data_IF_120336689381
#
_entry.id   IF_120336689381
#
_cell.length_a   1.000
_cell.length_b   1.000
_cell.length_c   1.000
_cell.angle_alpha   90.00
_cell.angle_beta   90.00
_cell.angle_gamma   90.00
#
_symmetry.space_group_name_H-M   'P 1'
#
loop_
_entity.id
_entity.type
_entity.pdbx_description
1 polymer ?
#
# COMPACT_ATOMS: atom_id res chain seq x y z
N UNK A 1 1.67 -13.16 18.11
CA UNK A 1 1.63 -11.53 17.90
C UNK A 1 2.84 -11.38 17.57
N UNK A 2 3.36 -12.02 18.39
CA UNK A 2 5.34 -11.25 18.58
C UNK A 2 5.55 -11.27 17.30
N UNK A 3 5.87 -12.77 16.97
CA UNK A 3 6.50 -12.47 15.20
C UNK A 3 6.11 -11.81 14.22
N UNK A 4 4.62 -11.51 14.07
CA UNK A 4 3.85 -10.73 13.54
C UNK A 4 5.11 -8.99 13.59
N UNK A 5 4.98 -8.81 14.58
CA UNK A 5 5.47 -7.63 15.00
C UNK A 5 7.24 -7.39 14.55
N UNK A 6 8.01 -8.39 14.67
CA UNK A 6 9.45 -8.72 14.82
C UNK A 6 9.44 -8.37 13.21
N UNK A 7 8.58 -9.60 12.12
CA UNK A 7 8.33 -9.25 10.71
C UNK A 7 8.24 -7.74 10.44
N UNK A 8 7.60 -7.26 10.86
CA UNK A 8 6.97 -5.51 10.37
C UNK A 8 7.95 -5.05 10.94
N UNK A 9 8.98 -4.35 11.89
CA UNK A 9 9.95 -4.16 12.36
C UNK A 9 11.11 -4.10 11.47
N UNK A 10 11.18 -5.28 10.65
CA UNK A 10 11.93 -5.38 9.70
C UNK A 10 11.82 -5.19 8.67
N UNK A 11 10.76 -5.47 8.20
CA UNK A 11 10.13 -4.63 6.68
C UNK A 11 10.54 -3.15 6.47
N UNK A 12 10.09 -2.17 7.68
CA UNK A 12 9.69 -1.00 7.90
C UNK A 12 11.34 0.00 7.82
N UNK A 13 12.34 -0.91 8.11
CA UNK A 13 13.79 -0.48 8.07
C UNK A 13 14.13 -0.84 6.29
N UNK A 14 13.18 -1.38 5.14
CA UNK A 14 14.09 -1.61 4.04
C UNK A 14 13.25 -1.03 3.29
N UNK A 15 14.01 -0.16 2.71
CA UNK A 15 13.07 1.07 1.21
C UNK A 15 12.40 0.06 0.01
N UNK A 16 11.55 0.99 -0.07
CA UNK A 16 10.21 0.55 -1.02
C UNK A 16 10.00 2.10 -1.99
N UNK A 17 10.45 2.56 -2.16
CA UNK A 17 10.24 4.08 -2.95
C UNK A 17 9.67 3.37 -4.35
N UNK A 18 8.19 3.91 -4.81
CA UNK A 18 7.36 3.67 -5.88
C UNK A 18 8.33 4.10 -7.11
N UNK A 19 9.21 2.66 -7.72
CA UNK A 19 9.81 2.39 -9.03
C UNK A 19 11.16 2.09 -8.57
N UNK A 20 11.38 2.10 -7.09
CA UNK A 20 12.63 1.43 -6.82
C UNK A 20 12.69 0.40 -5.69
N UNK A 21 11.54 -0.61 -5.79
CA UNK A 21 11.40 -1.56 -4.77
C UNK A 21 12.01 -3.04 -4.77
N UNK A 22 13.05 -2.73 -5.21
CA UNK A 22 13.69 -3.87 -5.77
C UNK A 22 14.65 -4.19 -4.59
N UNK A 23 15.16 -3.95 -3.45
CA UNK A 23 15.86 -4.13 -2.61
C UNK A 23 14.77 -4.48 -1.42
N UNK A 24 13.53 -4.35 -1.66
CA UNK A 24 12.38 -4.88 -0.75
C UNK A 24 11.59 -5.59 -0.98
N UNK A 25 11.48 -6.47 -2.33
CA UNK A 25 11.60 -7.61 -3.11
C UNK A 25 12.14 -8.81 -2.19
N UNK A 26 13.83 -8.52 -2.73
CA UNK A 26 14.85 -9.34 -2.34
C UNK A 26 14.46 -9.46 -0.56
N UNK A 27 14.24 -8.65 0.26
CA UNK A 27 14.02 -9.01 1.58
C UNK A 27 13.15 -9.75 1.70
N UNK A 28 12.01 -9.66 1.26
CA UNK A 28 10.46 -10.37 1.06
C UNK A 28 10.84 -11.56 0.80
N UNK A 29 11.53 -11.67 -0.35
CA UNK A 29 11.91 -12.69 -1.07
C UNK A 29 13.11 -14.18 -0.23
N UNK A 30 13.93 -13.42 0.36
CA UNK A 30 14.82 -13.76 1.44
C UNK A 30 14.01 -14.39 2.76
N UNK A 31 13.27 -13.64 3.38
CA UNK A 31 12.36 -14.11 4.31
C UNK A 31 10.93 -15.15 4.15
N UNK A 32 10.21 -15.43 2.61
CA UNK A 32 9.99 -16.48 2.81
C UNK A 32 11.13 -17.85 2.12
N UNK A 33 11.57 -17.99 1.49
CA UNK A 33 12.44 -18.38 1.06
C UNK A 33 13.18 -19.05 2.49
N UNK A 34 13.61 -18.50 3.81
CA UNK A 34 14.18 -19.30 4.84
C UNK A 34 12.95 -19.87 5.54
N UNK A 35 11.54 -19.91 5.08
CA UNK A 35 10.73 -20.36 5.49
C UNK A 35 9.99 -21.78 4.58
N UNK A 36 11.12 -21.81 3.73
CA UNK A 36 10.65 -23.14 2.87
C UNK A 36 9.58 -22.45 1.51
N UNK A 37 9.31 -21.26 1.71
CA UNK A 37 8.14 -21.30 0.51
C UNK A 37 9.26 -20.74 -0.90
N UNK A 38 7.99 -21.46 -1.95
CA UNK A 38 9.21 -20.95 -2.93
C UNK A 38 8.46 -19.52 -3.48
N UNK A 39 9.62 -18.74 -4.25
CA UNK A 39 9.51 -17.64 -4.64
C UNK A 39 9.85 -17.62 -6.01
N UNK A 40 9.02 -16.38 -7.10
CA UNK A 40 9.65 -16.10 -8.16
C UNK A 40 8.78 -15.02 -8.37
N UNK A 41 10.06 -14.51 -9.11
CA UNK A 41 10.50 -12.88 -9.87
C UNK A 41 9.69 -12.59 -11.02
N UNK A 42 8.99 -12.10 -11.11
CA UNK A 42 8.38 -11.47 -12.47
C UNK A 42 8.75 -10.25 -12.67
N UNK A 43 8.67 -9.07 -13.68
CA UNK A 43 8.39 -7.85 -14.02
C UNK A 43 7.41 -7.18 -13.08
N UNK A 44 7.97 -6.34 -12.32
CA UNK A 44 6.83 -5.54 -11.27
C UNK A 44 5.91 -6.30 -10.42
N UNK A 45 6.06 -8.32 -10.24
CA UNK A 45 5.66 -8.56 -9.18
C UNK A 45 6.29 -9.75 -8.32
N UNK A 46 6.53 -9.87 -7.21
CA UNK A 46 7.03 -10.93 -6.28
C UNK A 46 6.15 -12.13 -6.21
N UNK A 47 6.18 -13.42 -6.71
CA UNK A 47 4.84 -14.06 -6.36
C UNK A 47 5.30 -15.51 -5.23
N UNK A 48 4.93 -15.43 -4.23
CA UNK A 48 5.24 -16.86 -3.44
C UNK A 48 3.74 -17.68 -3.50
N UNK A 49 4.69 -18.91 -3.35
CA UNK A 49 3.78 -20.18 -3.60
C UNK A 49 4.00 -21.29 -2.52
N UNK A 50 2.92 -21.48 -1.87
CA UNK A 50 2.89 -22.45 -0.81
C UNK A 50 2.52 -24.24 -1.37
N UNK A 51 2.47 -25.17 -1.18
CA UNK A 51 2.03 -26.40 -1.25
C UNK A 51 1.11 -26.39 -1.87
N UNK A 52 -0.04 -25.70 -1.90
CA UNK A 52 -1.44 -25.76 -2.42
C UNK A 52 -1.70 -24.63 -3.27
N UNK A 53 -0.94 -24.11 -4.31
CA UNK A 53 -0.44 -22.72 -4.58
C UNK A 53 -1.93 -22.14 -5.47
N UNK A 54 -3.44 -23.17 -5.20
CA UNK A 54 -4.72 -22.31 -6.38
C UNK A 54 -5.57 -22.53 -4.44
N UNK A 55 -5.27 -23.01 -3.38
CA UNK A 55 -6.18 -22.72 -2.19
C UNK A 55 -7.02 -21.59 -2.24
N UNK A 56 -5.97 -20.26 -2.40
CA UNK A 56 -6.43 -19.00 -2.11
C UNK A 56 -5.33 -17.80 -3.47
N UNK A 57 -5.77 -16.82 -3.31
CA UNK A 57 -4.78 -15.83 -4.43
C UNK A 57 -4.88 -14.50 -3.27
N UNK A 58 -3.67 -14.08 -2.10
CA UNK A 58 -3.65 -12.64 -1.89
C UNK A 58 -3.00 -11.61 -2.73
N UNK A 59 -2.84 -10.80 -2.37
CA UNK A 59 -2.41 -9.31 -2.92
C UNK A 59 -1.90 -8.24 -2.18
N UNK A 60 -1.09 -8.26 -1.51
CA UNK A 60 -0.63 -6.95 -1.06
C UNK A 60 0.46 -5.73 -2.11
N UNK A 61 0.69 -4.74 -1.93
CA UNK A 61 1.10 -3.76 -3.04
C UNK A 61 2.84 -3.53 -1.78
N UNK A 62 3.95 -3.61 -2.37
CA UNK A 62 5.46 -3.41 -1.85
C UNK A 62 5.41 -2.09 -1.87
N UNK A 63 5.24 -1.55 -2.61
CA UNK A 63 6.15 0.20 -2.85
C UNK A 63 5.51 1.24 -1.45
N UNK A 64 5.71 2.22 -1.71
CA UNK A 64 5.99 3.32 -0.59
C UNK A 64 5.81 4.40 -0.89
N UNK A 65 5.57 5.90 -0.74
CA UNK A 65 5.95 7.00 -1.23
C UNK A 65 6.99 7.34 -0.83
N UNK A 66 7.63 8.14 -1.56
CA UNK A 66 9.26 8.64 -1.45
C UNK A 66 8.99 9.37 -2.24
N UNK A 67 10.64 10.18 -2.59
CA UNK A 67 10.92 11.28 -3.96
C UNK A 67 11.98 10.22 -4.64
N UNK A 68 12.14 10.81 -6.15
CA UNK A 68 13.01 10.88 -7.08
C UNK A 68 13.85 11.85 -7.28
N UNK A 69 15.36 11.62 -7.06
CA UNK A 69 16.26 12.78 -7.79
C UNK A 69 16.18 12.65 -9.17
N UNK A 70 15.83 14.09 -9.60
CA UNK A 70 15.72 14.09 -11.17
C UNK A 70 16.51 15.35 -12.20
N UNK A 71 17.66 15.64 -10.76
CA UNK A 71 18.61 16.66 -11.33
C UNK A 71 19.35 17.19 -10.05
N UNK A 72 20.36 17.74 -10.16
CA UNK A 72 21.27 18.55 -9.70
C UNK A 72 20.52 19.36 -8.47
N UNK A 73 20.35 18.78 -6.74
CA UNK A 73 19.47 19.65 -5.86
C UNK A 73 18.06 19.38 -6.29
N UNK A 74 17.51 18.20 -7.08
CA UNK A 74 16.16 18.57 -7.74
C UNK A 74 15.40 17.40 -7.17
N UNK A 75 14.60 17.49 -6.64
CA UNK A 75 13.78 15.73 -6.03
C UNK A 75 12.09 16.07 -6.70
N UNK A 76 11.87 14.69 -7.04
CA UNK A 76 10.16 14.91 -7.53
C UNK A 76 9.43 13.86 -6.76
N UNK A 77 8.25 14.08 -6.00
CA UNK A 77 7.36 12.84 -5.62
C UNK A 77 7.63 11.33 -6.87
N UNK A 78 7.73 10.25 -6.09
CA UNK A 78 8.00 9.37 -7.14
C UNK A 78 6.12 8.40 -7.61
N UNK A 79 5.45 8.55 -6.72
CA UNK A 79 3.83 8.39 -6.60
C UNK A 79 3.35 9.34 -7.71
N UNK A 80 1.93 9.04 -7.68
CA UNK A 80 1.25 9.91 -8.74
C UNK A 80 0.39 10.81 -7.99
N UNK A 81 0.85 12.26 -8.36
CA UNK A 81 0.36 13.10 -7.39
C UNK A 81 -0.87 13.92 -7.63
N UNK A 82 -1.36 13.71 -9.03
CA UNK A 82 -2.83 14.10 -9.52
C UNK A 82 -3.31 13.07 -10.28
N UNK A 83 -4.75 13.31 -10.65
CA UNK A 83 -5.37 12.61 -11.63
C UNK A 83 -5.40 12.64 -12.60
N UNK A 84 -4.89 14.46 -13.04
CA UNK A 84 -4.85 14.49 -13.78
C UNK A 84 -3.88 15.82 -13.59
N UNK A 85 -2.50 15.83 -14.55
CA UNK A 85 -1.44 16.96 -14.19
C UNK A 85 -1.69 18.28 -14.40
N UNK A 86 -3.52 18.76 -15.13
CA UNK A 86 -3.75 20.30 -15.55
C UNK A 86 -3.79 20.64 -14.31
N UNK A 87 -4.28 19.62 -12.99
CA UNK A 87 -4.82 20.05 -11.56
C UNK A 87 -3.64 20.48 -11.08
N UNK A 88 -2.03 20.87 -11.54
CA UNK A 88 -0.68 21.48 -10.73
C UNK A 88 -0.74 22.72 -11.13
N UNK A 89 -1.60 22.97 -12.49
CA UNK A 89 -0.95 24.44 -12.91
C UNK A 89 -2.24 25.74 -13.14
N UNK A 90 -1.42 26.73 -12.55
CA UNK A 90 -2.83 28.30 -12.60
C UNK A 90 -3.63 27.97 -11.98
N UNK A 91 -4.50 27.56 -10.52
CA UNK A 91 -5.36 27.79 -10.29
C UNK A 91 -5.15 27.61 -7.83
N UNK A 92 -6.43 27.06 -7.78
CA UNK A 92 -6.76 27.35 -6.61
C UNK A 92 -6.11 26.09 -5.95
N UNK A 93 -6.53 25.00 -7.10
CA UNK A 93 -6.27 23.58 -6.65
C UNK A 93 -4.62 23.31 -6.62
N UNK A 94 -4.16 23.94 -6.95
CA UNK A 94 -2.48 23.63 -7.31
C UNK A 94 -1.82 24.60 -5.99
N UNK A 95 -2.33 25.29 -5.41
CA UNK A 95 -2.16 25.74 -4.32
C UNK A 95 -2.43 24.86 -3.27
N UNK A 96 -3.57 24.44 -3.21
CA UNK A 96 -4.27 23.41 -2.27
C UNK A 96 -3.18 22.43 -2.26
N UNK A 97 -2.88 22.11 -3.67
CA UNK A 97 -2.03 20.53 -3.44
C UNK A 97 -0.96 20.90 -3.18
N UNK A 98 0.15 21.81 -3.53
CA UNK A 98 1.51 22.18 -2.98
C UNK A 98 0.78 22.51 -1.29
N UNK A 99 0.01 23.09 -0.11
CA UNK A 99 0.37 23.12 0.84
C UNK A 99 -0.17 22.15 1.51
N UNK A 100 -0.56 21.02 1.10
CA UNK A 100 -1.04 19.63 1.38
C UNK A 100 0.33 18.63 1.67
N UNK A 101 1.17 19.10 0.25
CA UNK A 101 2.74 18.40 0.03
C UNK A 101 3.54 19.04 1.38
N UNK A 102 3.52 20.17 1.21
CA UNK A 102 4.38 20.95 1.92
C UNK A 102 4.51 20.88 3.36
N UNK A 103 2.93 20.58 3.48
CA UNK A 103 1.90 20.12 5.40
C UNK A 103 2.70 18.78 5.71
N UNK A 104 2.49 17.61 4.61
CA UNK A 104 3.00 17.01 4.67
C UNK A 104 4.58 16.37 5.27
N UNK A 105 5.35 16.82 4.36
CA UNK A 105 6.71 16.33 4.22
C UNK A 105 7.72 17.30 4.60
N UNK A 106 7.68 18.48 4.38
CA UNK A 106 8.69 19.59 4.56
C UNK A 106 8.87 19.71 6.42
N UNK A 107 10.60 19.49 6.60
CA UNK A 107 11.03 19.03 8.14
C UNK A 107 11.04 17.32 8.13
N UNK A 108 10.70 16.66 7.39
CA UNK A 108 10.92 15.43 7.39
C UNK A 108 12.45 14.92 6.99
N UNK A 109 12.70 13.73 7.71
CA UNK A 109 14.09 13.28 7.64
C UNK A 109 14.03 12.21 6.34
N UNK A 110 14.86 12.07 5.49
CA UNK A 110 14.77 11.33 4.06
C UNK A 110 16.16 10.62 4.16
N UNK A 111 16.37 9.43 3.63
CA UNK A 111 17.24 8.58 3.28
C UNK A 111 17.46 8.34 1.90
N UNK A 112 18.50 8.38 0.86
CA UNK A 112 19.02 7.58 -0.20
C UNK A 112 19.31 6.47 -0.37
N UNK A 113 19.16 5.93 -1.38
CA UNK A 113 19.55 4.76 -1.62
C UNK A 113 19.76 4.11 -3.10
N UNK A 114 20.71 3.16 -3.25
CA UNK A 114 20.74 2.94 -4.48
C UNK A 114 19.60 2.08 -5.03
N UNK A 115 19.24 1.53 -6.23
CA UNK A 115 18.30 1.43 -6.61
C UNK A 115 17.63 -0.11 -6.38
N UNK A 116 18.81 -0.90 -7.00
CA UNK A 116 18.63 -2.61 -7.06
C UNK A 116 19.41 -2.95 -5.76
N UNK A 117 20.49 -2.60 -5.30
CA UNK A 117 21.06 -2.91 -4.10
C UNK A 117 20.54 -2.64 -2.69
N UNK A 118 19.99 -1.61 -2.43
CA UNK A 118 19.71 -0.79 -1.70
C UNK A 118 20.80 -0.29 -0.31
N UNK A 119 21.30 -0.82 -1.29
CA UNK A 119 22.79 0.29 -0.34
C UNK A 119 22.34 1.76 0.12
N UNK A 120 23.07 2.13 1.11
CA UNK A 120 22.86 3.51 1.79
C UNK A 120 23.89 4.32 1.13
N UNK A 121 23.07 5.59 0.89
CA UNK A 121 24.25 6.64 0.07
C UNK A 121 23.83 7.76 1.47
N UNK A 122 23.26 8.69 1.80
CA UNK A 122 23.29 9.33 3.10
C UNK A 122 22.13 10.08 3.22
N UNK A 123 21.83 10.11 4.39
CA UNK A 123 20.66 11.27 5.27
C UNK A 123 20.78 12.54 4.66
N UNK A 124 19.45 13.09 4.59
CA UNK A 124 18.84 14.43 4.21
C UNK A 124 17.95 14.93 5.16
N UNK A 125 17.33 16.21 4.80
CA UNK A 125 15.97 16.36 5.60
C UNK A 125 15.32 17.53 4.57
N UNK A 126 13.90 17.58 4.25
CA UNK A 126 13.04 18.36 3.11
C UNK A 126 13.12 19.30 3.76
N UNK A 127 13.55 20.92 2.64
CA UNK A 127 13.51 22.07 3.31
C UNK A 127 12.30 22.81 3.05
N UNK A 128 12.31 22.32 1.65
CA UNK A 128 10.82 22.82 0.87
C UNK A 128 10.42 22.55 -0.12
N UNK A 129 9.26 23.13 -0.96
CA UNK A 129 8.88 22.46 -2.00
C UNK A 129 7.93 23.44 -3.01
N UNK A 130 7.70 23.18 -3.85
CA UNK A 130 7.84 24.35 -4.66
C UNK A 130 7.16 23.78 -6.00
N UNK A 131 6.08 24.74 -6.70
CA UNK A 131 5.28 23.87 -8.08
C UNK A 131 6.37 24.44 -9.48
N UNK A 132 6.41 23.41 -9.62
CA UNK A 132 7.38 23.49 -10.82
C UNK A 132 6.29 23.40 -12.60
N UNK A 133 5.77 24.92 -12.71
CA UNK A 133 4.67 24.80 -14.16
C UNK A 133 5.42 24.49 -15.15
N UNK A 134 6.93 24.09 -15.61
CA UNK A 134 7.65 23.85 -16.48
C UNK A 134 7.46 22.17 -16.33
N UNK A 135 7.41 21.94 -15.23
CA UNK A 135 7.55 20.19 -15.42
C UNK A 135 6.15 19.79 -14.84
N UNK A 136 5.42 20.36 -14.46
CA UNK A 136 3.98 19.94 -14.28
C UNK A 136 4.33 19.03 -12.93
N UNK A 137 4.87 19.28 -11.98
CA UNK A 137 5.34 18.48 -10.87
C UNK A 137 5.58 19.11 -9.51
N UNK A 138 5.44 18.60 -8.57
CA UNK A 138 6.00 19.60 -7.15
C UNK A 138 7.77 19.19 -7.00
N UNK A 139 8.57 19.99 -7.02
CA UNK A 139 9.79 19.83 -6.83
C UNK A 139 10.04 20.15 -5.40
N UNK A 140 10.61 19.27 -4.65
CA UNK A 140 11.63 19.15 -3.10
C UNK A 140 12.87 19.70 -2.96
N UNK A 141 12.95 20.43 -1.87
CA UNK A 141 14.85 20.48 -1.80
C UNK A 141 14.94 20.25 -0.98
N UNK A 142 16.12 19.28 -0.76
CA UNK A 142 16.40 18.18 0.55
C UNK A 142 18.26 18.97 0.47
N UNK A 143 18.62 19.03 1.83
CA UNK A 143 20.04 19.46 2.29
C UNK A 143 20.45 17.67 2.59
N UNK A 144 21.32 17.68 1.99
CA UNK A 144 22.18 16.67 2.00
C UNK A 144 22.76 15.88 1.28
N UNK A 145 22.19 16.00 -0.18
CA UNK A 145 22.14 15.45 -1.24
C UNK A 145 22.61 16.22 -2.71
N UNK A 146 23.71 17.18 -2.60
CA UNK A 146 24.03 17.91 -3.57
C UNK A 146 24.53 16.47 -4.30
N UNK A 147 25.06 15.85 -4.14
CA UNK A 147 25.82 14.66 -4.93
C UNK A 147 25.01 13.56 -5.15
N UNK A 148 24.13 13.39 -5.13
CA UNK A 148 22.85 12.11 -5.85
C UNK A 148 22.64 12.89 -7.43
N UNK A 149 22.90 11.21 -8.05
CA UNK A 149 22.47 11.45 -9.72
C UNK A 149 20.90 11.12 -9.81
N UNK A 150 20.56 11.40 -10.74
CA UNK A 150 19.25 11.31 -11.93
C UNK A 150 19.02 10.01 -11.44
N UNK A 151 17.56 9.47 -11.09
CA UNK A 151 16.88 7.87 -11.09
C UNK A 151 17.62 7.43 -9.29
N UNK A 152 18.31 8.02 -8.61
CA UNK A 152 18.43 8.19 -6.91
C UNK A 152 16.66 7.89 -6.07
N UNK A 153 16.50 6.70 -5.07
CA UNK A 153 15.24 6.73 -4.88
C UNK A 153 15.68 7.44 -3.67
N UNK A 154 14.66 8.08 -2.94
CA UNK A 154 14.92 8.46 -1.25
C UNK A 154 13.70 8.38 -0.66
N UNK A 155 13.84 7.42 0.46
CA UNK A 155 12.76 6.93 0.98
C UNK A 155 12.75 8.22 2.34
N UNK A 156 11.91 8.35 3.24
CA UNK A 156 11.21 8.87 4.12
C UNK A 156 12.06 8.04 5.31
N UNK A 157 12.50 8.57 6.61
CA UNK A 157 12.90 7.81 7.46
C UNK A 157 11.96 7.22 8.40
N UNK A 158 11.64 6.23 8.16
CA UNK A 158 10.79 5.25 8.86
C UNK A 158 10.99 5.36 10.42
N UNK A 159 9.62 5.22 11.31
CA UNK A 159 9.66 5.30 12.63
C UNK A 159 8.59 4.15 12.80
N UNK A 160 9.13 2.91 13.12
CA UNK A 160 7.79 2.39 13.90
C UNK A 160 7.96 2.60 15.36
N UNK A 161 6.48 3.03 15.72
CA UNK A 161 6.37 3.43 17.02
C UNK A 161 5.25 2.72 16.95
N UNK A 162 5.25 1.71 18.55
CA UNK A 162 3.95 1.15 19.06
C UNK A 162 4.00 1.57 20.61
N UNK A 163 3.04 2.13 20.47
CA UNK A 163 2.68 2.65 22.07
C UNK A 163 0.65 2.04 22.03
N UNK A 164 0.55 2.02 23.59
CA UNK A 164 -0.63 1.64 23.69
C UNK A 164 -1.58 0.45 23.11
N UNK A 165 -2.43 0.85 22.43
CA UNK A 165 -3.52 0.49 21.17
C UNK A 165 -3.26 0.89 19.94
N UNK A 166 -1.86 1.61 19.57
CA UNK A 166 -1.99 2.07 18.27
C UNK A 166 0.21 1.52 17.79
N UNK A 167 -0.04 1.67 16.61
CA UNK A 167 0.61 1.22 15.82
C UNK A 167 1.39 2.44 14.30
N UNK A 168 2.41 3.13 14.98
CA UNK A 168 2.61 4.19 13.64
C UNK A 168 3.90 4.03 12.88
N UNK A 169 3.83 4.34 11.34
CA UNK A 169 4.63 4.23 10.55
C UNK A 169 4.44 4.68 9.51
N UNK A 170 5.48 4.90 8.22
CA UNK A 170 4.76 4.56 7.28
C UNK A 170 3.86 3.32 6.43
N UNK A 171 2.83 2.91 7.24
CA UNK A 171 1.96 1.73 6.90
C UNK A 171 1.81 1.06 5.67
N UNK A 172 1.25 2.16 4.86
CA UNK A 172 0.89 1.80 3.79
C UNK A 172 1.57 1.28 2.37
N UNK A 173 2.21 -0.07 1.29
CA UNK A 173 1.37 -1.44 2.41
C UNK A 173 1.75 -2.06 3.10
N UNK A 174 3.06 -1.68 3.73
CA UNK A 174 4.25 -2.74 4.34
C UNK A 174 3.55 -3.61 5.36
N UNK A 175 2.38 -3.33 5.92
CA UNK A 175 1.79 -3.78 6.98
C UNK A 175 0.78 -5.35 6.47
N UNK A 176 -0.04 -4.61 5.33
CA UNK A 176 -0.18 -6.25 4.90
C UNK A 176 0.89 -7.16 4.28
N UNK A 177 2.47 -6.54 3.75
CA UNK A 177 2.63 -6.97 3.28
C UNK A 177 3.91 -8.30 4.50
N UNK A 178 3.72 -7.64 5.92
CA UNK A 178 4.05 -8.15 7.00
C UNK A 178 2.97 -9.33 7.38
N UNK A 179 1.59 -9.70 6.91
CA UNK A 179 0.99 -10.16 7.27
C UNK A 179 1.09 -11.22 6.54
N UNK A 180 1.21 -11.01 5.31
CA UNK A 180 1.31 -12.31 4.44
C UNK A 180 2.24 -12.99 4.74
N UNK A 181 3.64 -12.05 4.90
CA UNK A 181 4.41 -13.25 5.60
C UNK A 181 4.43 -14.19 6.64
N UNK A 182 3.98 -13.33 7.69
CA UNK A 182 3.25 -14.12 8.83
C UNK A 182 2.37 -14.79 8.98
N UNK A 183 1.52 -14.78 7.62
CA UNK A 183 0.56 -15.74 7.07
C UNK A 183 1.03 -17.43 7.05
N UNK A 184 2.06 -17.11 5.99
CA UNK A 184 3.20 -18.62 5.10
C UNK A 184 3.60 -18.90 6.78
N UNK A 185 3.92 -17.96 7.45
CA UNK A 185 4.80 -18.81 8.55
C UNK A 185 3.94 -19.58 9.97
N UNK A 186 2.48 -19.57 9.23
CA UNK A 186 1.56 -20.39 10.21
C UNK A 186 1.01 -20.93 9.76
N UNK A 187 1.19 -21.61 8.60
CA UNK A 187 0.73 -22.61 7.75
C UNK A 187 -0.35 -22.16 6.15
N UNK A 188 0.43 -20.85 5.62
CA UNK A 188 -0.80 -20.38 4.84
C UNK A 188 0.16 -20.91 3.34
N UNK A 189 -0.66 -21.87 2.72
CA UNK A 189 -0.31 -22.75 1.53
C UNK A 189 -0.50 -22.29 0.33
N UNK A 190 -1.34 -20.97 0.05
CA UNK A 190 -2.01 -20.40 -1.42
C UNK A 190 -0.79 -19.42 -2.33
N UNK A 191 -1.18 -18.89 -2.97
CA UNK A 191 -0.43 -18.61 -3.78
C UNK A 191 -0.47 -16.52 -3.15
N UNK A 192 0.89 -15.93 -2.78
CA UNK A 192 0.80 -14.66 -2.52
C UNK A 192 1.40 -13.74 -3.60
N UNK A 193 0.59 -12.34 -3.95
CA UNK A 193 1.80 -11.39 -4.66
C UNK A 193 1.84 -10.17 -4.13
N UNK A 194 3.11 -9.80 -4.19
CA UNK A 194 3.73 -8.46 -3.74
C UNK A 194 3.81 -7.62 -4.93
N UNK A 195 2.96 -6.59 -4.79
CA UNK A 195 3.02 -5.61 -6.15
C UNK A 195 3.86 -4.66 -6.48
N UNK A 196 4.50 -4.02 -7.41
CA UNK A 196 5.38 -2.57 -7.65
C UNK A 196 4.56 -1.66 -7.77
N UNK A 197 4.55 -0.47 -7.41
CA UNK A 197 3.87 0.91 -8.58
C UNK A 197 2.49 1.30 -8.22
N UNK A 198 2.34 0.34 -7.21
CA UNK A 198 0.31 1.11 -6.92
C UNK A 198 0.26 2.41 -6.97
N UNK A 199 0.87 2.82 -6.19
CA UNK A 199 0.57 3.98 -6.03
C UNK A 199 1.14 5.52 -6.93
N UNK A 200 1.81 4.33 -8.13
CA UNK A 200 1.59 4.80 -9.37
C UNK A 200 0.83 4.41 -10.40
N UNK A 201 -0.39 3.90 -9.90
CA UNK A 201 -1.77 3.04 -10.66
C UNK A 201 -1.14 2.35 -11.25
N UNK A 202 -0.11 0.91 -10.93
CA UNK A 202 0.34 0.60 -12.48
C UNK A 202 0.43 -1.03 -11.83
N UNK A 203 0.41 -1.58 -10.78
CA UNK A 203 0.74 -2.87 -9.76
C UNK A 203 -0.87 -3.80 -10.77
N UNK A 204 -2.24 -3.26 -11.07
CA UNK A 204 -3.08 -4.20 -11.64
C UNK A 204 -2.66 -4.63 -13.12
N UNK A 205 -1.47 -4.20 -13.53
CA UNK A 205 -0.96 -4.48 -15.03
C UNK A 205 -0.12 -5.66 -14.70
N UNK A 206 0.95 -5.86 -13.70
CA UNK A 206 1.67 -7.09 -13.85
C UNK A 206 1.31 -7.75 -13.09
N UNK A 207 -0.14 -8.08 -12.09
CA UNK A 207 -1.04 -9.02 -11.98
C UNK A 207 -1.88 -9.60 -13.32
N UNK A 208 -2.45 -8.37 -13.52
CA UNK A 208 -3.19 -9.09 -15.15
C UNK A 208 -2.16 -9.94 -15.99
N UNK A 209 -1.09 -9.42 -16.49
CA UNK A 209 0.41 -10.50 -16.86
C UNK A 209 0.14 -11.57 -16.55
N UNK A 210 0.27 -11.60 -15.18
CA UNK A 210 0.46 -13.00 -14.71
C UNK A 210 -0.66 -13.95 -14.68
N UNK A 211 -1.77 -13.79 -14.70
CA UNK A 211 -2.78 -14.46 -14.46
C UNK A 211 -3.24 -14.62 -15.92
N UNK A 212 -2.90 -13.83 -17.12
CA UNK A 212 -2.93 -14.17 -18.14
C UNK A 212 -1.62 -15.19 -19.14
N UNK A 213 -0.71 -15.14 -18.31
CA UNK A 213 0.39 -16.26 -19.02
C UNK A 213 0.33 -17.34 -18.26
N UNK A 214 -0.35 -17.61 -17.24
CA UNK A 214 -1.02 -18.87 -16.59
C UNK A 214 -2.13 -19.23 -17.00
N UNK A 215 -2.73 -18.26 -17.40
CA UNK A 215 -4.20 -18.93 -18.24
C UNK A 215 -5.27 -19.20 -16.87
N UNK A 216 -4.87 -18.81 -16.06
CA UNK A 216 -5.70 -18.58 -14.19
C UNK A 216 -6.98 -17.51 -14.09
N UNK A 217 -8.12 -18.18 -14.10
CA UNK A 217 -9.41 -17.44 -14.13
C UNK A 217 -9.83 -17.44 -11.78
N UNK A 218 -9.83 -16.59 -11.56
CA UNK A 218 -10.63 -16.65 -10.33
C UNK A 218 -11.62 -15.11 -10.30
N UNK A 219 -12.31 -16.22 -9.19
CA UNK A 219 -13.45 -15.01 -8.15
C UNK A 219 -12.70 -14.99 -6.59
N UNK A 220 -11.53 -15.35 -6.33
CA UNK A 220 -11.63 -15.47 -4.89
C UNK A 220 -10.07 -14.95 -4.58
N UNK A 221 -9.95 -13.89 -5.76
CA UNK A 221 -8.37 -12.77 -5.42
C UNK A 221 -8.83 -11.73 -4.33
N UNK A 222 -7.81 -11.80 -2.94
CA UNK A 222 -7.96 -10.90 -1.98
C UNK A 222 -7.07 -10.09 -1.99
N UNK A 223 -7.49 -8.49 -2.48
CA UNK A 223 -6.13 -8.07 -1.97
C UNK A 223 -6.20 -7.29 -0.72
N UNK A 224 -5.36 -7.33 0.25
CA UNK A 224 -4.76 -6.26 1.17
C UNK A 224 -4.02 -4.94 0.53
N UNK A 225 -4.80 -3.86 2.17
CA UNK A 225 -4.42 -2.36 1.52
C UNK A 225 -4.79 -1.89 2.89
N UNK A 226 -4.43 -0.64 3.06
CA UNK A 226 -5.03 0.01 4.04
C UNK A 226 -6.44 0.88 3.62
N UNK A 227 -7.11 1.81 4.73
CA UNK A 227 -7.96 2.69 4.31
C UNK A 227 -7.95 3.74 5.24
N UNK A 228 -8.02 4.98 4.54
CA UNK A 228 -8.13 6.60 5.54
C UNK A 228 -9.32 6.30 6.15
N UNK A 229 -8.89 7.17 7.58
CA UNK A 229 -10.36 7.55 7.88
C UNK A 229 -9.91 8.99 8.89
N UNK A 230 -10.54 10.10 9.07
CA UNK A 230 -10.04 11.39 9.50
C UNK A 230 -9.64 11.27 10.93
N UNK A 231 -10.15 10.68 11.44
CA UNK A 231 -10.52 10.72 13.22
C UNK A 231 -9.78 9.27 14.14
N UNK A 232 -9.23 9.30 15.25
CA UNK A 232 -8.47 8.62 15.66
C UNK A 232 -10.21 7.75 16.06
N UNK A 233 -10.95 8.55 16.43
CA UNK A 233 -12.23 7.98 16.97
C UNK A 233 -12.89 6.92 15.81
N UNK A 234 -13.09 7.54 14.87
CA UNK A 234 -13.37 6.50 13.91
C UNK A 234 -12.76 5.59 13.79
N UNK A 235 -11.53 5.47 13.71
CA UNK A 235 -9.99 4.79 13.63
C UNK A 235 -10.39 3.32 14.47
N UNK A 236 -10.69 3.91 15.77
CA UNK A 236 -11.17 2.72 17.12
C UNK A 236 -12.39 2.17 17.35
N UNK A 237 -13.68 2.62 16.36
CA UNK A 237 -14.77 2.17 15.96
C UNK A 237 -14.49 1.15 15.13
N UNK A 238 -13.60 0.82 14.71
CA UNK A 238 -13.60 0.04 13.14
C UNK A 238 -12.49 -0.94 13.40
N UNK A 239 -12.63 -2.35 13.12
CA UNK A 239 -11.63 -2.98 13.03
C UNK A 239 -10.99 -3.49 11.61
N UNK A 240 -11.81 -3.27 10.70
CA UNK A 240 -11.78 -4.69 9.18
C UNK A 240 -12.50 -3.19 8.28
N UNK A 241 -12.27 -2.94 7.05
CA UNK A 241 -12.20 -2.27 6.28
C UNK A 241 -12.88 -3.13 5.09
N UNK A 242 -14.05 -3.35 4.19
CA UNK A 242 -14.41 -4.18 3.15
C UNK A 242 -14.86 -3.15 1.87
N UNK A 243 -15.06 -3.62 0.87
CA UNK A 243 -15.93 -2.67 -0.46
C UNK A 243 -17.23 -3.30 -0.91
N UNK A 244 -17.73 -3.06 -1.03
CA UNK A 244 -18.61 -3.37 -2.77
C UNK A 244 -18.16 -3.22 -3.82
N UNK A 245 -17.33 -2.22 -3.72
CA UNK A 245 -17.13 -1.26 -5.59
C UNK A 245 -15.83 -0.14 -5.15
N UNK A 246 -15.08 0.24 -5.86
CA UNK A 246 -14.87 1.33 -6.24
C UNK A 246 -14.80 2.06 -7.34
N UNK A 247 -14.38 2.99 -7.99
CA UNK A 247 -14.48 3.63 -9.14
C UNK A 247 -14.70 3.37 -10.49
N UNK A 248 -13.75 1.75 -10.16
CA UNK A 248 -13.79 1.12 -11.64
C UNK A 248 -14.50 -0.02 -12.18
N UNK A 249 -15.07 -0.44 -10.89
CA UNK A 249 -15.46 -2.14 -10.65
C UNK A 249 -16.31 -2.09 -9.49
N UNK A 250 -17.52 -3.47 -9.90
CA UNK A 250 -18.03 -3.91 -8.50
C UNK A 250 -17.30 -5.17 -8.03
N UNK A 251 -17.37 -5.31 -7.21
CA UNK A 251 -17.04 -6.48 -6.44
C UNK A 251 -17.77 -7.58 -6.24
N UNK A 252 -17.55 -8.72 -6.95
CA UNK A 252 -18.83 -9.57 -7.21
C UNK A 252 -18.21 -11.26 -6.44
N UNK A 253 -16.91 -11.26 -5.78
CA UNK A 253 -16.33 -12.10 -5.15
C UNK A 253 -17.19 -13.07 -3.84
N UNK A 254 -17.19 -14.34 -4.03
CA UNK A 254 -18.19 -14.65 -2.97
C UNK A 254 -16.98 -14.37 -1.40
N UNK A 255 -16.01 -14.22 -1.42
CA UNK A 255 -15.01 -14.07 -0.53
C UNK A 255 -15.65 -12.90 0.49
N UNK A 256 -16.13 -11.86 0.04
CA UNK A 256 -16.58 -10.67 0.47
C UNK A 256 -17.52 -11.22 1.70
N UNK A 257 -18.82 -12.11 1.21
CA UNK A 257 -19.15 -12.88 2.37
C UNK A 257 -19.22 -13.61 2.99
N UNK A 258 -17.94 -14.55 2.78
CA UNK A 258 -17.02 -15.31 3.52
C UNK A 258 -16.43 -14.28 5.01
N UNK A 259 -15.56 -13.30 4.60
CA UNK A 259 -15.57 -12.47 5.55
C UNK A 259 -16.26 -11.66 6.21
N UNK A 260 -17.75 -11.16 5.74
CA UNK A 260 -18.36 -10.30 6.26
C UNK A 260 -19.04 -11.74 7.77
N UNK A 261 -19.93 -12.94 7.45
CA UNK A 261 -19.93 -13.59 7.62
C UNK A 261 -18.84 -14.30 9.54
N UNK A 262 -17.01 -14.21 9.04
CA UNK A 262 -16.45 -14.61 9.74
C UNK A 262 -16.52 -13.21 11.17
N UNK A 263 -16.40 -12.11 10.28
CA UNK A 263 -16.28 -10.87 11.12
C UNK A 263 -18.03 -10.83 12.41
N UNK A 264 -18.79 -11.29 11.68
CA UNK A 264 -19.76 -11.07 12.75
C UNK A 264 -19.76 -12.28 13.74
N UNK A 265 -19.33 -13.28 13.54
CA UNK A 265 -18.92 -14.49 14.55
C UNK A 265 -18.00 -14.12 15.55
N UNK A 266 -16.80 -13.92 14.90
CA UNK A 266 -16.01 -13.21 15.86
C UNK A 266 -15.81 -11.92 16.47
N UNK A 267 -17.01 -11.58 16.41
CA UNK A 267 -17.53 -9.89 16.81
C UNK A 267 -16.33 -8.89 16.15
N UNK A 268 -16.32 -8.80 15.30
CA UNK A 268 -15.05 -7.97 14.64
C UNK A 268 -15.73 -6.69 13.85
N UNK A 269 -15.56 -5.00 14.53
CA UNK A 269 -16.08 -4.08 13.54
C UNK A 269 -15.86 -4.27 12.42
N UNK A 270 -16.53 -4.08 11.29
CA UNK A 270 -16.39 -4.14 9.78
C UNK A 270 -17.61 -2.58 9.51
N UNK A 271 -16.77 -1.97 8.02
CA UNK A 271 -17.35 -1.00 7.26
C UNK A 271 -16.96 -1.04 5.97
N UNK A 272 -18.37 -0.71 5.34
CA UNK A 272 -18.29 -0.94 3.88
C UNK A 272 -17.50 0.81 3.50
N UNK A 273 -16.33 1.27 2.97
CA UNK A 273 -15.47 2.00 2.18
C UNK A 273 -16.43 3.08 1.72
N UNK A 274 -16.98 2.31 0.47
CA UNK A 274 -17.76 2.59 -0.90
C UNK A 274 -19.62 3.54 -0.11
N UNK A 275 -19.77 2.83 0.98
CA UNK A 275 -21.28 3.26 1.83
C UNK A 275 -20.72 4.22 2.85
N UNK A 276 -19.96 4.09 3.81
CA UNK A 276 -19.31 5.53 4.20
C UNK A 276 -18.92 6.06 4.28
N UNK A 277 -18.13 6.46 2.34
CA UNK A 277 -17.89 7.51 1.40
C UNK A 277 -19.20 8.19 1.23
N UNK A 278 -20.27 7.18 0.33
CA UNK A 278 -21.15 7.87 0.29
C UNK A 278 -22.39 8.70 1.01
N UNK A 279 -22.52 8.28 2.42
CA UNK A 279 -23.15 8.83 3.56
C UNK A 279 -22.44 10.02 3.56
N UNK A 280 -20.98 10.20 3.78
CA UNK A 280 -20.42 11.51 4.11
C UNK A 280 -20.56 12.74 2.72
N UNK A 281 -20.46 11.85 1.94
CA UNK A 281 -20.98 13.03 0.12
C UNK A 281 -22.26 13.65 0.59
N UNK A 282 -22.94 12.41 1.07
CA UNK A 282 -24.73 13.46 1.28
C UNK A 282 -24.58 14.14 2.48
N UNK A 283 -23.75 13.88 3.20
CA UNK A 283 -23.82 15.08 4.29
C UNK A 283 -23.35 16.48 4.19
N UNK A 284 -22.52 16.56 3.18
CA UNK A 284 -21.64 17.44 3.04
C UNK A 284 -21.43 18.41 1.67
N UNK A 285 -22.31 18.00 1.19
CA UNK A 285 -23.19 18.22 -0.74
C UNK A 285 -21.50 18.39 -1.39
N UNK A 286 -21.01 17.28 -1.27
CA UNK A 286 -19.28 17.36 -1.43
C UNK A 286 -19.23 15.88 -2.75
N UNK A 287 -18.91 16.05 -3.93
CA UNK A 287 -18.57 15.01 -4.65
C UNK A 287 -17.18 14.05 -4.64
N UNK A 288 -17.33 13.27 -4.27
CA UNK A 288 -15.34 12.68 -3.50
C UNK A 288 -15.92 11.41 -4.43
N UNK A 289 -14.80 11.13 -4.97
CA UNK A 289 -14.35 9.94 -5.85
C UNK A 289 -14.56 8.96 -4.87
N UNK A 290 -14.48 7.53 -5.19
CA UNK A 290 -14.87 6.63 -4.29
C UNK A 290 -13.22 6.02 -4.05
N UNK A 291 -12.11 6.64 -4.44
CA UNK A 291 -10.88 6.16 -4.96
C UNK A 291 -11.16 4.85 -6.17
N UNK A 292 -9.93 4.88 -6.20
CA UNK A 292 -9.26 3.23 -7.06
C UNK A 292 -8.66 2.41 -6.31
N UNK A 293 -8.88 1.21 -6.47
CA UNK A 293 -7.93 0.03 -6.18
C UNK A 293 -7.42 -0.88 -7.17
N UNK A 294 -5.85 -1.11 -6.31
CA UNK A 294 -5.24 -2.47 -7.68
C UNK A 294 -6.13 -3.22 -7.86
N UNK A 295 -7.56 -3.72 -7.35
CA UNK A 295 -8.25 -4.78 -7.70
C UNK A 295 -9.26 -4.30 -8.67
N UNK A 296 -9.74 -2.66 -8.33
CA UNK A 296 -10.77 -2.38 -9.07
C UNK A 296 -10.31 -2.27 -10.91
N UNK A 297 -9.00 -2.01 -10.76
CA UNK A 297 -8.37 -1.62 -12.40
C UNK A 297 -8.30 -3.28 -13.02
N UNK A 298 -7.93 -3.81 -12.14
CA UNK A 298 -7.21 -5.57 -12.49
C UNK A 298 -9.00 -6.46 -13.26
N UNK A 299 -10.25 -5.85 -12.01
CA UNK A 299 -11.32 -6.55 -12.94
C UNK A 299 -11.77 -5.87 -14.22
N UNK A 300 -11.68 -4.17 -14.09
CA UNK A 300 -11.78 -3.72 -15.53
C UNK A 300 -11.29 -3.85 -16.05
N UNK A 301 -9.76 -4.39 -16.54
CA UNK A 301 -9.12 -5.25 -17.41
C UNK A 301 -9.51 -6.18 -17.89
N UNK A 302 -9.62 -7.45 -16.83
CA UNK A 302 -10.07 -8.43 -17.73
C UNK A 302 -11.43 -8.79 -17.83
N UNK A 303 -12.38 -7.65 -17.56
CA UNK A 303 -14.02 -7.79 -18.06
C UNK A 303 -14.70 -8.53 -17.14
N UNK A 304 -13.83 -8.66 -15.92
CA UNK A 304 -14.68 -9.32 -14.90
C UNK A 304 -13.91 -11.20 -14.73
N UNK A 305 -13.21 -11.44 -15.52
CA UNK A 305 -12.50 -12.86 -15.65
C UNK A 305 -11.60 -13.21 -14.28
N UNK A 306 -11.23 -12.13 -13.18
CA UNK A 306 -10.77 -11.91 -12.70
C UNK A 306 -11.60 -11.21 -11.58
N UNK A 307 -12.41 -11.89 -10.35
CA UNK A 307 -12.94 -11.32 -9.44
C UNK A 307 -12.50 -11.39 -7.76
N UNK A 308 -12.47 -10.52 -7.48
CA UNK A 308 -12.18 -10.75 -5.98
C UNK A 308 -12.54 -9.84 -4.86
N UNK A 309 -12.14 -9.66 -3.84
CA UNK A 309 -12.53 -8.31 -2.79
C UNK A 309 -11.43 -7.79 -2.02
N UNK A 310 -11.77 -6.63 -1.60
CA UNK A 310 -10.73 -5.70 -0.82
C UNK A 310 -10.30 -6.37 0.44
N UNK A 311 -9.87 -6.13 1.61
CA UNK A 311 -10.01 -6.18 3.01
C UNK A 311 -8.69 -5.33 3.42
N UNK A 312 -9.13 -4.60 3.72
CA UNK A 312 -8.13 -2.95 4.36
C UNK A 312 -8.50 -2.90 6.14
N UNK A 313 -7.10 -2.65 6.32
CA UNK A 313 -7.16 -2.02 7.69
C UNK A 313 -7.34 -0.09 7.63
N UNK A 314 -8.16 -0.02 8.62
CA UNK A 314 -7.94 1.09 8.77
C UNK A 314 -7.20 2.03 9.55
N UNK A 315 -6.93 3.40 8.34
CA UNK A 315 -5.58 4.19 9.00
C UNK A 315 -6.26 5.17 9.29
N UNK A 316 -5.44 6.11 10.16
CA UNK A 316 -4.96 7.50 9.90
C UNK A 316 -3.96 8.47 9.41
N UNK A 317 -3.60 9.59 8.86
CA UNK A 317 -2.48 10.14 8.55
C UNK A 317 -2.22 9.47 7.06
N UNK A 318 -3.12 9.47 6.17
CA UNK A 318 -2.90 9.17 5.11
C UNK A 318 -1.87 9.87 3.79
N UNK A 319 -1.03 8.70 3.52
CA UNK A 319 0.23 9.24 3.09
C UNK A 319 1.45 9.71 3.13
N UNK A 320 1.17 9.82 5.14
CA UNK A 320 2.42 10.31 5.69
C UNK A 320 3.39 9.33 6.07
N UNK A 321 4.49 9.98 6.43
CA UNK A 321 5.39 8.78 7.71
C UNK A 321 4.91 8.34 8.83
N UNK A 322 3.44 8.44 9.51
CA UNK A 322 2.92 8.67 10.56
C UNK A 322 1.85 8.12 10.23
N UNK A 323 1.63 7.18 9.21
CA UNK A 323 -0.19 6.67 9.04
C UNK A 323 -0.08 5.74 10.43
N UNK A 324 -1.39 6.25 11.31
CA UNK A 324 -1.35 4.89 12.42
C UNK A 324 -2.64 3.89 12.25
N UNK A 325 -2.63 2.80 12.52
CA UNK A 325 -3.73 1.98 12.82
C UNK A 325 -3.89 1.48 14.53
N UNK A 326 -4.79 0.51 14.68
CA UNK A 326 -5.22 -0.07 16.29
C UNK A 326 -4.03 -1.82 15.94
N UNK A 327 -3.61 -1.90 17.19
CA UNK A 327 -3.32 -3.32 17.48
C UNK A 327 -4.24 -4.12 17.34
N UNK A 328 -5.63 -4.07 17.80
CA UNK A 328 -7.27 -4.65 17.88
C UNK A 328 -7.22 -4.82 16.19
N UNK A 329 -7.11 -3.68 15.35
CA UNK A 329 -7.77 -3.85 13.82
C UNK A 329 -6.64 -4.98 13.17
N UNK A 330 -5.37 -4.71 13.14
CA UNK A 330 -3.88 -5.71 13.09
C UNK A 330 -4.45 -7.34 13.49
N UNK A 331 -4.99 -7.46 14.23
CA UNK A 331 -5.65 -8.60 15.41
C UNK A 331 -6.69 -9.22 14.71
N UNK A 332 -7.49 -8.67 14.00
CA UNK A 332 -8.76 -8.94 13.68
C UNK A 332 -8.30 -9.15 11.90
N UNK A 333 -7.85 -8.44 11.47
CA UNK A 333 -7.19 -9.16 10.06
C UNK A 333 -6.88 -10.12 9.67
N UNK A 334 -5.84 -10.40 10.84
CA UNK A 334 -5.00 -11.46 10.90
C UNK A 334 -6.00 -12.71 11.65
N UNK A 335 -6.89 -12.49 12.20
CA UNK A 335 -7.44 -13.37 12.86
C UNK A 335 -8.87 -14.19 11.63
N UNK A 336 -9.69 -12.96 10.53
CA UNK A 336 -9.82 -13.06 9.61
C UNK A 336 -9.23 -14.05 8.38
N UNK A 337 -8.19 -13.42 8.15
CA UNK A 337 -7.36 -14.47 7.27
C UNK A 337 -6.51 -15.97 7.54
N UNK A 338 -6.69 -15.86 8.84
CA UNK A 338 -6.52 -17.48 9.40
C UNK A 338 -7.79 -18.22 9.52
N UNK A 339 -9.18 -17.51 9.74
CA UNK A 339 -10.45 -18.13 9.52
C UNK A 339 -10.45 -18.73 7.83
N UNK A 340 -10.04 -17.77 7.22
CA UNK A 340 -10.32 -17.72 5.22
C UNK A 340 -9.44 -19.00 4.75
N UNK A 341 -7.79 -19.51 5.74
CA UNK A 341 -7.43 -19.93 4.77
C UNK A 341 -6.29 -20.77 5.21
N UNK A 342 -6.48 -21.20 6.88
CA UNK A 342 -5.68 -22.28 7.89
C UNK A 342 -6.48 -22.78 8.62
N UNK A 343 -7.69 -22.44 8.72
CA UNK A 343 -8.83 -23.47 9.67
C UNK A 343 -9.84 -24.21 8.67
#
# INVERSE_FOLDING_TARGET
MELFYDILKQLIRIPSVVGSEQPFFMFIKRELEERAIKVEYYDGVLVAKGERPHSGYISAHADRHGLVCTGHNEFQYAAFIAKNKADLTGDSNSEQLLHNFTARFVAERVQAYQPYSGTYLGLGAIKDAFLCERRNNIIFKIDGFDYLTPGMPIAFMDKLDIKDDLISAQLDNVISVAMIIYMYAIGYQGTAFFTASEEAGRSWRFLLEWFRRFDIKTDELLVLDTSPYPTLEELRSIDIVLRHRDSNAVFRSPLKNKIKKIALKEKINFNFKDTYLKNKMQKNNAVRSLGTTELGRLIFATKGEIQGTTLQIPTIGYHTVNETTTKRAVESMIKVLQKLYIS
#
